data_IF_284617321902
#
_entry.id   IF_284617321902
#
_cell.length_a   1.000
_cell.length_b   1.000
_cell.length_c   1.000
_cell.angle_alpha   90.00
_cell.angle_beta   90.00
_cell.angle_gamma   90.00
#
_symmetry.space_group_name_H-M   'P 1'
#
loop_
_entity.id
_entity.type
_entity.pdbx_description
1 polymer ?
#
# COMPACT_ATOMS: atom_id res chain seq x y z
N UNK A 1 6.50 -7.30 26.99
CA UNK A 1 7.25 -6.39 25.71
C UNK A 1 6.79 -5.62 25.48
N UNK A 2 7.13 -4.39 25.06
CA UNK A 2 6.35 -3.71 23.86
C UNK A 2 7.21 -4.20 22.78
N UNK A 3 6.22 -4.40 21.68
CA UNK A 3 6.87 -4.70 20.45
C UNK A 3 7.64 -3.33 19.97
N UNK A 4 9.31 -2.94 19.52
CA UNK A 4 9.72 -2.37 18.99
C UNK A 4 9.14 -1.79 17.26
N UNK A 5 9.51 -0.75 17.30
CA UNK A 5 9.03 -0.60 15.73
C UNK A 5 9.54 -1.31 14.50
N UNK A 6 10.61 -1.63 14.46
CA UNK A 6 11.38 -2.49 13.62
C UNK A 6 10.97 -3.74 14.06
N UNK A 7 10.42 -4.98 15.36
CA UNK A 7 10.54 -5.56 15.08
C UNK A 7 10.02 -6.55 14.44
N UNK A 8 10.42 -7.54 13.55
CA UNK A 8 9.82 -8.36 12.76
C UNK A 8 9.83 -9.88 13.38
N UNK A 9 8.22 -10.36 12.34
CA UNK A 9 7.98 -11.75 12.48
C UNK A 9 9.52 -12.66 12.31
N UNK A 10 9.61 -13.68 13.23
CA UNK A 10 10.89 -14.83 12.58
C UNK A 10 10.51 -15.71 11.49
N UNK A 11 8.97 -15.82 11.02
CA UNK A 11 8.86 -16.95 10.02
C UNK A 11 9.13 -16.11 8.63
N UNK A 12 8.39 -14.74 8.43
CA UNK A 12 8.56 -14.39 7.66
C UNK A 12 8.78 -13.14 6.88
N UNK A 13 9.89 -12.53 8.43
CA UNK A 13 10.67 -11.44 8.34
C UNK A 13 9.49 -10.52 7.99
N UNK A 14 8.46 -9.78 8.20
CA UNK A 14 7.52 -8.74 8.68
C UNK A 14 7.31 -7.90 9.28
N UNK A 15 7.60 -6.86 9.47
CA UNK A 15 7.70 -5.34 10.02
C UNK A 15 6.15 -5.79 11.17
N UNK A 16 6.33 -5.93 12.75
CA UNK A 16 4.98 -6.31 13.36
C UNK A 16 4.31 -5.02 13.46
N UNK A 17 5.46 -3.21 13.63
CA UNK A 17 4.87 -2.06 13.95
C UNK A 17 4.08 -1.70 13.23
N UNK A 18 2.99 -2.24 12.63
CA UNK A 18 1.91 -1.73 11.19
C UNK A 18 1.00 -1.62 11.37
N UNK A 19 0.35 -0.56 10.82
CA UNK A 19 -1.05 -0.24 10.73
C UNK A 19 -1.87 -1.97 11.18
N UNK A 20 -2.01 -2.55 10.05
CA UNK A 20 -2.65 -3.58 9.78
C UNK A 20 -2.51 -4.33 10.87
N UNK A 21 -1.53 -4.59 12.02
CA UNK A 21 -1.47 -4.97 13.03
C UNK A 21 -1.60 -4.59 14.43
N UNK A 22 -2.38 -3.56 14.18
CA UNK A 22 -3.15 -2.84 15.71
C UNK A 22 -4.36 -2.61 15.91
N UNK A 23 -4.87 -3.19 17.04
CA UNK A 23 -5.80 -3.14 17.80
C UNK A 23 -6.95 -2.25 17.04
N UNK A 24 -6.54 -1.30 16.38
CA UNK A 24 -7.78 -0.09 16.32
C UNK A 24 -7.86 -0.46 14.47
N UNK A 25 -7.21 -0.99 13.89
CA UNK A 25 -7.06 -1.46 12.52
C UNK A 25 -8.58 -1.81 11.66
N UNK A 26 -9.01 -1.14 10.97
CA UNK A 26 -10.37 -1.33 10.33
C UNK A 26 -10.63 -1.04 9.23
N UNK A 27 -10.33 -2.11 7.91
CA UNK A 27 -10.32 -2.25 6.72
C UNK A 27 -11.79 -1.44 5.81
N UNK A 28 -12.77 -1.31 6.83
CA UNK A 28 -13.81 -0.82 6.79
C UNK A 28 -14.16 0.82 6.95
N UNK A 29 -13.47 1.02 7.30
CA UNK A 29 -13.37 2.32 7.96
C UNK A 29 -12.98 3.45 7.12
N UNK A 30 -13.18 4.74 7.36
CA UNK A 30 -12.39 5.28 5.71
C UNK A 30 -11.45 5.85 6.03
N UNK A 31 -10.54 6.05 6.83
CA UNK A 31 -8.97 6.13 7.20
C UNK A 31 -8.24 5.05 7.62
N UNK A 32 -8.96 3.65 7.38
CA UNK A 32 -8.59 1.95 8.21
C UNK A 32 -7.78 2.26 9.47
N UNK A 33 -8.63 3.41 10.34
CA UNK A 33 -8.15 3.27 12.01
C UNK A 33 -9.23 4.06 12.36
N UNK A 34 -9.95 3.12 13.16
CA UNK A 34 -10.92 3.82 14.27
C UNK A 34 -10.56 5.15 15.09
N UNK A 35 -9.23 4.86 15.58
CA UNK A 35 -8.89 5.83 16.51
C UNK A 35 -9.12 7.17 15.72
N UNK A 36 -9.68 8.31 16.18
CA UNK A 36 -9.95 9.29 15.47
C UNK A 36 -8.68 10.82 15.82
N UNK A 37 -7.92 10.50 16.71
CA UNK A 37 -6.74 11.63 16.71
C UNK A 37 -5.36 10.74 16.40
N UNK A 38 -5.55 9.29 15.79
CA UNK A 38 -4.36 8.97 15.30
C UNK A 38 -3.99 9.91 13.86
N UNK A 39 -2.85 10.06 13.76
CA UNK A 39 -2.18 10.34 12.36
C UNK A 39 -2.69 9.20 11.45
N UNK A 40 -3.00 9.45 9.86
CA UNK A 40 -3.49 8.78 8.55
C UNK A 40 -2.02 8.16 8.88
N UNK A 41 -2.03 7.58 8.24
CA UNK A 41 -0.56 6.41 7.39
C UNK A 41 -1.15 5.73 6.29
N UNK A 42 -0.63 6.37 5.53
CA UNK A 42 -0.44 5.79 3.64
C UNK A 42 0.07 4.35 3.71
N UNK A 43 1.51 4.02 4.20
CA UNK A 43 2.01 2.86 3.69
C UNK A 43 1.70 1.83 5.04
N UNK A 44 0.33 1.46 5.14
CA UNK A 44 -0.31 0.41 6.32
C UNK A 44 0.42 -0.88 6.15
N UNK A 45 1.56 -1.18 5.67
CA UNK A 45 2.15 -2.46 5.86
C UNK A 45 3.40 -2.23 6.14
N UNK A 46 3.51 -1.29 6.01
CA UNK A 46 5.30 -0.85 6.63
C UNK A 46 4.97 -0.16 8.47
N UNK A 47 6.93 -0.43 8.63
CA UNK A 47 6.73 0.06 10.45
C UNK A 47 6.38 1.43 10.06
N UNK A 48 5.63 1.87 11.21
CA UNK A 48 5.31 3.44 11.45
C UNK A 48 5.57 4.26 12.48
N UNK A 49 5.25 5.49 12.99
CA UNK A 49 5.69 6.28 13.85
C UNK A 49 4.29 6.21 15.20
N UNK A 50 3.17 5.34 14.32
CA UNK A 50 1.78 5.86 15.44
C UNK A 50 2.21 5.75 16.67
N UNK A 51 2.22 6.59 17.65
CA UNK A 51 2.06 6.60 18.92
C UNK A 51 0.29 5.67 19.57
N UNK A 52 -0.54 5.44 18.91
CA UNK A 52 -1.45 5.00 19.34
C UNK A 52 -1.25 3.03 18.83
N UNK A 53 -0.23 2.72 18.38
CA UNK A 53 -0.48 1.60 18.03
C UNK A 53 -0.10 0.74 19.52
N UNK A 54 -1.57 -0.32 19.36
CA UNK A 54 -1.41 -1.49 20.36
C UNK A 54 -1.67 -2.66 19.17
N UNK A 55 -0.65 -3.76 19.93
CA UNK A 55 -0.57 -5.13 18.74
C UNK A 55 -1.65 -5.93 19.25
N UNK A 56 -2.34 -6.28 17.59
CA UNK A 56 -4.02 -7.10 18.01
C UNK A 56 -3.36 -8.44 17.85
N UNK A 57 -3.39 -9.33 18.91
CA UNK A 57 -3.40 -11.17 19.17
C UNK A 57 -3.79 -11.71 17.74
N UNK A 58 -5.07 -11.24 17.58
CA UNK A 58 -5.65 -11.53 16.25
C UNK A 58 -5.81 -10.83 14.93
N UNK A 59 -4.66 -10.39 14.93
CA UNK A 59 -4.33 -9.73 13.15
C UNK A 59 -3.95 -10.62 12.41
N UNK A 60 -2.97 -11.60 12.79
CA UNK A 60 -2.54 -12.57 12.00
C UNK A 60 -3.40 -14.27 11.73
N UNK A 61 -3.80 -14.15 10.94
CA UNK A 61 -4.92 -15.31 10.90
C UNK A 61 -4.18 -16.68 9.72
N UNK A 62 -4.04 -17.77 10.26
CA UNK A 62 -3.29 -18.58 8.70
C UNK A 62 -4.19 -18.53 7.59
N UNK A 63 -5.75 -18.62 7.55
CA UNK A 63 -6.80 -18.51 6.79
C UNK A 63 -6.30 -17.37 5.60
N UNK A 64 -5.61 -16.26 6.13
CA UNK A 64 -6.04 -15.29 5.69
C UNK A 64 -4.62 -15.03 3.95
N UNK A 65 -3.65 -16.26 4.80
CA UNK A 65 -1.99 -15.91 3.98
C UNK A 65 -2.75 -16.70 2.65
N UNK A 66 -3.48 -18.55 3.11
CA UNK A 66 -3.77 -18.67 1.73
C UNK A 66 -5.07 -18.53 0.78
N UNK A 67 -5.68 -17.61 1.66
CA UNK A 67 -6.64 -17.08 0.68
C UNK A 67 -5.91 -15.68 0.08
N UNK A 68 -4.73 -15.32 0.13
CA UNK A 68 -4.22 -14.07 -0.55
C UNK A 68 -3.16 -14.83 -1.42
N UNK A 69 -2.84 -15.83 -1.11
CA UNK A 69 -1.92 -16.27 -2.53
C UNK A 69 -2.90 -17.28 -3.51
N UNK A 70 -4.43 -18.12 -3.16
CA UNK A 70 -5.16 -18.75 -3.38
C UNK A 70 -5.78 -17.02 -4.69
N UNK A 71 -5.81 -16.05 -4.20
CA UNK A 71 -6.50 -14.96 -4.96
C UNK A 71 -5.35 -14.67 -6.08
N UNK A 72 -4.23 -14.45 -5.72
CA UNK A 72 -2.78 -14.66 -6.48
C UNK A 72 -2.64 -15.38 -7.24
N UNK A 73 -3.08 -16.68 -7.33
CA UNK A 73 -3.25 -17.73 -8.48
C UNK A 73 -4.29 -17.64 -9.63
N UNK A 74 -5.59 -17.18 -8.94
CA UNK A 74 -6.56 -16.93 -9.80
C UNK A 74 -6.61 -15.66 -10.62
N UNK A 75 -5.97 -14.59 -10.24
CA UNK A 75 -5.62 -14.12 -10.82
C UNK A 75 -4.67 -13.33 -12.06
N UNK A 76 -3.78 -14.49 -12.01
CA UNK A 76 -2.50 -14.93 -12.67
C UNK A 76 -2.80 -15.52 -14.04
N UNK A 77 -4.52 -16.60 -13.74
CA UNK A 77 -4.85 -17.48 -14.30
C UNK A 77 -5.22 -16.87 -15.62
N UNK A 78 -6.17 -15.61 -14.69
CA UNK A 78 -6.75 -14.77 -15.53
C UNK A 78 -6.38 -13.63 -16.87
N UNK A 79 -4.69 -13.69 -16.65
CA UNK A 79 -4.19 -12.64 -17.07
C UNK A 79 -3.02 -13.40 -17.76
N UNK A 80 -2.99 -14.79 -17.60
CA UNK A 80 -1.72 -15.66 -18.10
C UNK A 80 -1.97 -15.66 -19.87
N UNK A 81 -2.31 -15.01 -20.47
CA UNK A 81 -2.45 -14.56 -21.63
C UNK A 81 -2.31 -13.35 -22.18
N UNK A 82 -2.07 -11.81 -21.29
CA UNK A 82 -2.10 -10.65 -21.22
C UNK A 82 -0.65 -9.85 -21.57
N UNK A 83 0.45 -11.05 -20.98
CA UNK A 83 1.87 -10.50 -20.94
C UNK A 83 2.93 -10.91 -22.33
N UNK A 84 2.45 -10.26 -23.27
CA UNK A 84 4.25 -10.39 -23.97
C UNK A 84 4.21 -9.33 -24.67
N UNK A 85 4.55 -7.96 -23.48
CA UNK A 85 5.69 -6.38 -23.54
C UNK A 85 4.84 -6.19 -22.22
N UNK A 86 5.55 -6.28 -21.35
CA UNK A 86 5.89 -5.25 -19.93
C UNK A 86 6.92 -5.83 -19.65
N UNK A 87 8.53 -6.18 -20.42
CA UNK A 87 9.70 -5.66 -19.08
C UNK A 87 9.14 -3.92 -18.67
N UNK A 88 9.67 -4.28 -17.45
CA UNK A 88 9.97 -3.24 -16.32
C UNK A 88 11.01 -1.99 -17.11
N UNK A 89 10.13 -1.00 -18.07
CA UNK A 89 11.10 0.03 -17.67
C UNK A 89 10.03 1.33 -16.85
N UNK A 90 10.84 2.32 -16.00
CA UNK A 90 10.11 3.03 -15.43
C UNK A 90 9.92 4.17 -16.93
N UNK A 91 9.00 4.20 -16.80
CA UNK A 91 8.68 4.94 -17.85
C UNK A 91 6.56 5.70 -17.37
N UNK A 92 7.21 7.20 -16.45
CA UNK A 92 6.04 8.03 -15.94
C UNK A 92 5.09 7.86 -17.42
N UNK A 93 3.78 7.17 -17.48
CA UNK A 93 2.80 7.65 -18.08
C UNK A 93 2.27 8.69 -17.84
N UNK A 94 2.95 10.11 -17.78
CA UNK A 94 2.24 11.50 -18.87
C UNK A 94 1.73 11.47 -20.35
N UNK A 95 0.34 11.65 -20.53
CA UNK A 95 0.62 12.13 -21.96
C UNK A 95 1.52 12.99 -22.28
N UNK A 96 2.15 12.32 -23.67
CA UNK A 96 2.94 12.85 -24.72
C UNK A 96 3.05 14.14 -24.77
N UNK A 97 3.37 15.09 -23.78
CA UNK A 97 3.57 16.66 -24.12
C UNK A 97 4.50 17.07 -24.95
N UNK A 98 4.23 17.16 -26.06
CA UNK A 98 5.10 17.95 -27.02
C UNK A 98 5.18 19.31 -26.32
N UNK A 99 7.01 19.46 -26.08
CA UNK A 99 7.17 20.55 -26.04
C UNK A 99 7.51 21.49 -26.42
N UNK A 100 7.26 21.70 -27.84
CA UNK A 100 7.31 22.31 -28.63
C UNK A 100 6.23 23.35 -28.79
N UNK A 101 5.40 23.04 -27.78
CA UNK A 101 4.13 24.05 -28.01
C UNK A 101 3.95 24.57 -26.77
N UNK A 102 4.68 24.88 -25.69
CA UNK A 102 4.61 25.73 -24.73
C UNK A 102 4.08 27.30 -24.83
N UNK A 103 4.63 27.80 -26.16
CA UNK A 103 4.20 29.49 -26.48
C UNK A 103 3.10 29.42 -26.60
N UNK A 104 2.30 28.44 -27.30
CA UNK A 104 0.82 29.15 -27.39
C UNK A 104 0.04 28.91 -26.25
N UNK A 105 0.50 28.10 -25.30
CA UNK A 105 -0.15 27.78 -24.41
C UNK A 105 -0.06 29.14 -22.96
N UNK A 106 1.15 29.47 -22.96
CA UNK A 106 1.71 31.36 -22.41
C UNK A 106 0.64 32.35 -23.02
N UNK A 107 0.83 32.31 -24.25
CA UNK A 107 0.13 33.55 -25.04
C UNK A 107 -1.45 33.33 -24.24
N UNK A 108 -2.15 32.26 -24.46
CA UNK A 108 -3.61 31.86 -23.82
C UNK A 108 -3.59 32.40 -22.56
N UNK A 109 -2.79 32.62 -21.91
CA UNK A 109 -2.76 32.72 -20.13
C UNK A 109 -2.59 34.11 -19.93
N UNK A 110 -1.93 34.84 -20.86
CA UNK A 110 -1.58 36.22 -20.97
C UNK A 110 -2.71 37.23 -21.07
N UNK A 111 -3.10 37.72 -19.93
CA UNK A 111 -4.60 38.66 -20.20
C UNK A 111 -4.41 39.99 -21.38
#
# INVERSE_FOLDING_TARGET
MPLRRLDECPECLRELHVCRMCLFYDAHHPKNCIEEEAPEIREMERANFCDYFKPSPNAYTPESLEAEQNAQKKLAKLFAGVDSEATSTEQSIGPDYDKSNWTEVEDLFKK
#
